data_IF_585949428463
#
_entry.id   IF_585949428463
#
_cell.length_a   1.000
_cell.length_b   1.000
_cell.length_c   1.000
_cell.angle_alpha   90.00
_cell.angle_beta   90.00
_cell.angle_gamma   90.00
#
_symmetry.space_group_name_H-M   'P 1'
#
loop_
_entity.id
_entity.type
_entity.pdbx_description
1 polymer ?
#
# COMPACT_ATOMS: atom_id res chain seq x y z
N UNK A 1 -7.75 10.65 9.85
CA UNK A 1 -6.61 10.43 9.48
C UNK A 1 -5.70 11.09 11.05
N UNK A 2 -4.70 10.50 11.21
CA UNK A 2 -3.90 10.79 11.61
C UNK A 2 -3.69 12.09 11.05
N UNK A 3 -3.36 13.25 11.76
CA UNK A 3 -2.54 14.49 11.43
C UNK A 3 -1.05 13.80 11.38
N UNK A 4 -0.56 13.05 10.37
CA UNK A 4 0.59 12.40 10.50
C UNK A 4 0.92 13.81 10.32
N UNK A 5 1.89 13.89 10.59
CA UNK A 5 2.69 14.41 10.69
C UNK A 5 3.91 13.82 9.57
N UNK A 6 3.60 14.05 8.42
CA UNK A 6 4.06 13.73 7.28
C UNK A 6 5.61 13.80 7.46
N UNK A 7 5.83 14.17 8.11
CA UNK A 7 7.53 14.13 8.40
C UNK A 7 8.07 12.76 8.89
N UNK A 8 7.23 12.18 9.25
CA UNK A 8 7.41 10.65 9.93
C UNK A 8 7.43 9.52 9.20
N UNK A 9 6.72 9.86 7.85
CA UNK A 9 6.67 9.00 7.03
C UNK A 9 7.58 9.64 5.76
N UNK A 10 8.69 8.29 5.47
CA UNK A 10 9.99 8.77 3.99
C UNK A 10 9.76 7.94 3.56
N UNK A 11 9.58 7.86 2.09
CA UNK A 11 9.71 7.26 1.09
C UNK A 11 10.56 6.16 0.99
N UNK A 12 12.05 6.17 1.60
CA UNK A 12 13.08 6.13 1.45
C UNK A 12 13.66 4.66 2.59
N UNK A 13 12.25 4.73 3.41
CA UNK A 13 12.10 3.75 4.54
C UNK A 13 10.96 2.95 4.15
N UNK A 14 10.45 2.32 3.24
CA UNK A 14 9.48 1.40 3.05
C UNK A 14 10.41 0.73 1.38
N UNK A 15 10.72 -0.38 1.87
CA UNK A 15 11.05 -1.07 0.48
C UNK A 15 10.22 -0.66 -1.32
N UNK A 16 11.18 -0.51 -2.02
CA UNK A 16 10.35 -0.55 -2.99
C UNK A 16 9.57 0.49 -3.65
N UNK A 17 9.05 1.53 -2.65
CA UNK A 17 8.46 2.48 -2.28
C UNK A 17 8.83 3.97 -3.77
N UNK A 18 10.23 4.21 -3.26
CA UNK A 18 10.79 4.89 -4.30
C UNK A 18 10.63 4.71 -5.45
N UNK A 19 10.84 3.08 -6.05
CA UNK A 19 11.18 2.67 -7.40
C UNK A 19 9.84 2.92 -7.74
N UNK A 20 8.59 2.65 -6.82
CA UNK A 20 7.90 3.08 -7.40
C UNK A 20 7.12 4.24 -7.68
N UNK A 21 7.63 5.41 -7.02
CA UNK A 21 7.15 6.91 -6.95
C UNK A 21 7.79 6.68 -8.85
N UNK A 22 8.91 6.26 -9.24
CA UNK A 22 9.34 6.32 -10.24
C UNK A 22 8.84 5.61 -11.97
N UNK A 23 8.00 4.43 -11.35
CA UNK A 23 7.50 3.56 -12.06
C UNK A 23 5.84 4.65 -12.17
N UNK A 24 5.89 5.56 -11.24
CA UNK A 24 4.26 6.28 -11.87
C UNK A 24 4.73 7.30 -12.38
N UNK A 25 5.82 7.88 -12.37
CA UNK A 25 6.82 9.03 -12.97
C UNK A 25 6.96 8.78 -14.47
N UNK A 26 6.88 7.36 -15.10
CA UNK A 26 7.17 6.84 -16.39
C UNK A 26 6.13 6.63 -16.96
N UNK A 27 4.74 6.26 -16.32
CA UNK A 27 4.02 5.73 -16.59
C UNK A 27 2.83 6.61 -17.62
N UNK A 28 2.65 6.14 -18.85
CA UNK A 28 1.32 7.24 -19.47
C UNK A 28 0.60 6.55 -20.08
N UNK A 29 -0.95 7.38 -20.04
CA UNK A 29 -1.87 6.45 -20.91
C UNK A 29 -1.26 6.68 -22.16
N UNK A 30 -2.28 5.60 -23.06
CA UNK A 30 -2.97 4.98 -24.17
C UNK A 30 -2.60 6.32 -25.02
N UNK A 31 -3.23 8.17 -24.71
CA UNK A 31 -3.05 9.31 -25.28
C UNK A 31 -1.67 9.65 -25.00
N UNK A 32 -0.32 9.13 -24.57
CA UNK A 32 0.78 9.76 -24.07
C UNK A 32 0.53 10.33 -22.72
N UNK A 33 -0.47 10.99 -22.26
CA UNK A 33 -0.40 11.81 -20.92
C UNK A 33 -0.05 10.87 -19.52
N UNK A 34 0.64 11.42 -18.84
CA UNK A 34 1.51 10.95 -17.82
C UNK A 34 0.60 11.18 -16.29
N UNK A 35 0.56 10.40 -15.42
CA UNK A 35 -0.11 11.07 -14.72
C UNK A 35 0.44 12.60 -13.53
N UNK A 36 -0.40 13.20 -13.07
CA UNK A 36 -0.37 14.19 -12.08
C UNK A 36 0.11 14.18 -11.08
N UNK A 37 1.31 15.13 -10.91
CA UNK A 37 2.33 14.95 -9.31
C UNK A 37 1.17 14.60 -8.33
N UNK A 38 -0.72 15.47 -8.60
CA UNK A 38 -1.04 15.20 -7.11
C UNK A 38 -1.35 13.87 -7.15
N UNK A 39 -1.83 13.42 -8.28
CA UNK A 39 -1.97 11.68 -8.29
C UNK A 39 -0.99 10.74 -7.99
N UNK A 40 0.08 10.94 -8.45
CA UNK A 40 1.06 9.79 -7.77
C UNK A 40 1.53 10.75 -6.25
N UNK A 41 1.30 11.57 -5.83
CA UNK A 41 1.44 11.90 -4.72
C UNK A 41 0.51 11.25 -3.79
N UNK A 42 -0.62 11.43 -4.22
CA UNK A 42 -1.54 10.08 -3.43
C UNK A 42 -1.86 9.12 -3.47
N UNK A 43 -0.81 8.73 -4.45
CA UNK A 43 -0.96 6.79 -4.45
C UNK A 43 0.35 6.71 -3.73
N UNK A 44 1.10 7.37 -3.63
CA UNK A 44 2.40 7.48 -2.72
C UNK A 44 1.89 7.46 -1.09
N UNK A 45 1.33 8.16 -0.84
CA UNK A 45 0.54 8.47 0.58
C UNK A 45 -0.19 7.24 0.65
N UNK A 46 -0.89 6.84 0.12
CA UNK A 46 -1.89 5.75 0.55
C UNK A 46 -1.11 4.34 0.53
N UNK A 47 -0.23 4.00 -0.01
CA UNK A 47 0.62 2.94 -0.33
C UNK A 47 1.73 2.90 1.29
N UNK A 48 2.37 4.13 1.63
CA UNK A 48 2.87 4.25 2.22
C UNK A 48 2.21 3.81 4.45
N UNK A 49 0.81 4.55 3.79
CA UNK A 49 0.03 4.45 5.13
C UNK A 49 -0.39 3.18 5.38
N UNK A 50 -0.75 2.38 4.25
CA UNK A 50 -1.32 0.81 4.02
C UNK A 50 0.46 -0.23 4.91
N UNK A 51 1.54 0.20 4.20
CA UNK A 51 2.79 -0.77 4.76
C UNK A 51 2.63 -0.25 6.06
N UNK A 52 3.11 1.33 6.61
CA UNK A 52 3.30 1.77 8.23
C UNK A 52 1.95 1.14 8.84
N UNK A 53 0.32 1.09 8.61
CA UNK A 53 -0.17 0.43 9.62
C UNK A 53 -0.06 -1.07 9.65
N UNK A 54 -0.08 -1.62 8.75
CA UNK A 54 0.45 -3.08 8.55
C UNK A 54 1.29 -3.58 9.34
N UNK A 55 2.23 -2.83 9.21
CA UNK A 55 3.78 -3.34 9.74
C UNK A 55 3.53 -2.68 11.74
N UNK A 56 3.00 -1.60 11.75
CA UNK A 56 2.66 -1.29 13.31
C UNK A 56 1.93 -1.93 13.78
N UNK A 57 0.71 -2.34 13.11
CA UNK A 57 -0.71 -2.91 13.92
C UNK A 57 -0.51 -4.92 13.96
N UNK A 58 0.82 -5.41 14.23
CA UNK A 58 0.50 -6.52 14.36
C UNK A 58 0.40 -6.70 15.42
N UNK A 59 -1.10 -7.52 15.63
CA UNK A 59 -1.35 -8.33 16.94
C UNK A 59 -0.44 -9.62 17.78
N UNK A 60 0.08 -9.40 18.53
CA UNK A 60 0.72 -10.50 19.08
C UNK A 60 0.44 -11.30 20.43
N UNK A 61 -0.80 -12.70 20.44
CA UNK A 61 -1.12 -12.99 21.31
C UNK A 61 -0.75 -13.06 22.27
N UNK A 62 1.18 -13.44 22.03
CA UNK A 62 2.36 -14.12 23.20
C UNK A 62 2.68 -12.67 24.24
N UNK A 63 2.23 -11.68 23.47
CA UNK A 63 2.45 -10.43 23.91
C UNK A 63 1.82 -9.65 24.23
N UNK A 64 0.62 -9.90 24.04
CA UNK A 64 -0.72 -9.22 24.14
C UNK A 64 -0.54 -7.64 23.48
N UNK A 65 -0.37 -7.52 22.49
CA UNK A 65 0.06 -5.99 22.25
C UNK A 65 0.72 -6.08 20.47
N UNK A 66 0.56 -5.36 19.86
CA UNK A 66 0.99 -4.91 18.36
C UNK A 66 2.30 -4.84 18.38
N UNK A 67 3.26 -6.11 17.58
CA UNK A 67 4.24 -6.12 17.73
C UNK A 67 4.54 -5.35 16.11
N UNK A 68 6.10 -5.11 16.26
CA UNK A 68 6.29 -4.39 14.88
C UNK A 68 6.98 -5.48 13.84
N UNK A 69 6.83 -5.31 13.01
CA UNK A 69 7.62 -6.33 11.49
C UNK A 69 7.86 -5.62 10.32
N UNK A 70 9.57 -5.76 10.04
CA UNK A 70 10.05 -5.18 9.50
C UNK A 70 9.15 -5.60 7.36
N UNK A 71 9.26 -4.35 7.21
CA UNK A 71 9.05 -4.31 5.65
C UNK A 71 9.88 -4.66 4.60
N UNK A 72 9.73 -6.48 4.63
CA UNK A 72 11.00 -6.83 3.84
C UNK A 72 9.87 -7.68 3.08
N UNK A 73 10.55 -8.43 1.82
CA UNK A 73 9.63 -8.78 0.52
C UNK A 73 8.86 -10.20 1.19
N UNK A 74 8.79 -10.67 2.22
CA UNK A 74 8.37 -11.86 3.15
C UNK A 74 6.82 -11.06 2.98
N UNK A 75 7.22 -9.77 3.75
CA UNK A 75 5.90 -9.01 4.19
C UNK A 75 5.28 -8.55 3.31
N UNK A 76 5.77 -8.25 1.94
CA UNK A 76 5.03 -7.79 0.56
C UNK A 76 4.48 -8.83 0.41
N UNK A 77 4.61 -10.09 0.19
CA UNK A 77 4.26 -11.48 -0.10
C UNK A 77 3.08 -11.87 0.47
N UNK A 78 2.56 -11.17 1.94
CA UNK A 78 1.79 -11.31 2.77
C UNK A 78 0.96 -10.13 2.94
N UNK A 79 0.74 -9.18 2.05
CA UNK A 79 0.27 -7.93 2.41
C UNK A 79 -1.66 -8.10 2.45
N UNK A 80 -1.87 -9.18 1.67
CA UNK A 80 -2.99 -9.91 1.86
C UNK A 80 -3.75 -10.05 3.05
N UNK A 81 -3.33 -10.20 3.89
CA UNK A 81 -3.06 -11.19 5.56
C UNK A 81 -3.51 -9.23 6.18
N UNK A 82 -3.43 -8.40 5.41
CA UNK A 82 -3.98 -7.46 6.54
C UNK A 82 -5.26 -6.48 5.68
N UNK A 83 -5.27 -6.84 4.56
CA UNK A 83 -6.52 -6.30 3.86
C UNK A 83 -7.73 -5.56 4.33
N UNK A 84 -7.95 -7.34 5.56
CA UNK A 84 -9.69 -6.50 6.03
C UNK A 84 -9.56 -5.73 6.94
N UNK A 85 -8.46 -5.65 7.66
CA UNK A 85 -8.13 -4.66 9.18
C UNK A 85 -8.01 -3.65 8.52
N UNK A 86 -6.98 -3.71 7.63
CA UNK A 86 -7.02 -1.76 7.28
C UNK A 86 -8.46 -1.36 6.40
N UNK A 87 -8.71 -2.01 5.46
CA UNK A 87 -9.90 -1.49 4.67
C UNK A 87 -11.00 -1.20 5.29
N UNK A 88 -11.54 -2.41 5.67
CA UNK A 88 -12.70 -2.73 6.69
C UNK A 88 -12.51 -1.88 7.96
N UNK A 89 -11.51 -1.94 8.99
CA UNK A 89 -11.48 -1.84 9.85
C UNK A 89 -10.64 -0.26 10.27
N UNK A 90 -9.34 -0.21 9.75
CA UNK A 90 -8.90 0.99 10.04
C UNK A 90 -9.44 2.03 9.10
N UNK A 91 -9.52 2.17 7.67
CA UNK A 91 -9.49 3.35 7.33
C UNK A 91 -11.35 3.71 7.27
N UNK A 92 -12.26 2.33 7.52
CA UNK A 92 -13.75 2.73 8.08
C UNK A 92 -13.78 3.37 9.11
N UNK A 93 -13.26 3.16 10.24
CA UNK A 93 -13.34 3.26 11.96
C UNK A 93 -13.23 4.82 11.98
N UNK A 94 -12.03 5.51 11.35
CA UNK A 94 -11.45 6.66 11.10
C UNK A 94 -12.27 7.33 10.33
N UNK A 95 -13.29 7.31 10.06
CA UNK A 95 -14.52 8.24 8.77
C UNK A 95 -14.25 8.60 7.52
N UNK A 96 -13.38 7.81 6.92
CA UNK A 96 -12.89 8.01 5.94
C UNK A 96 -14.42 7.65 4.90
N UNK A 97 -14.01 8.54 3.88
CA UNK A 97 -15.31 8.05 2.80
C UNK A 97 -15.25 7.03 2.13
N UNK A 98 -16.19 6.20 1.54
CA UNK A 98 -15.93 5.11 0.45
C UNK A 98 -15.13 5.21 -0.86
N UNK A 99 -15.30 6.98 -1.04
CA UNK A 99 -13.99 7.28 -2.37
C UNK A 99 -12.41 7.43 -2.00
N UNK A 100 -12.34 7.67 -0.45
CA UNK A 100 -11.12 7.78 -0.14
C UNK A 100 -10.66 6.39 -0.17
N UNK A 101 -11.42 5.38 0.77
CA UNK A 101 -11.51 3.36 1.02
C UNK A 101 -11.15 2.90 -0.84
N UNK A 102 -12.03 3.37 -1.52
CA UNK A 102 -11.54 2.78 -2.64
C UNK A 102 -10.10 3.66 -3.27
N UNK A 103 -9.86 4.84 -3.24
CA UNK A 103 -8.60 5.25 -3.67
C UNK A 103 -7.30 4.50 -2.90
N UNK A 104 -7.62 4.05 -1.91
CA UNK A 104 -6.27 3.86 -1.14
C UNK A 104 -6.31 1.98 -1.72
N UNK A 105 -7.69 1.51 -1.79
CA UNK A 105 -7.83 0.30 -2.79
C UNK A 105 -6.84 0.24 -4.11
N UNK A 106 -7.14 1.25 -4.76
CA UNK A 106 -6.60 1.25 -6.20
C UNK A 106 -5.04 1.86 -5.81
N UNK A 107 -5.09 2.72 -5.29
CA UNK A 107 -3.08 2.98 -4.98
C UNK A 107 -2.22 1.38 -4.40
N UNK A 108 -3.46 0.46 -3.47
CA UNK A 108 -2.57 -0.71 -3.30
C UNK A 108 -2.10 -1.86 -4.68
N UNK A 109 -3.06 -1.80 -4.88
CA UNK A 109 -3.52 -2.18 -6.33
C UNK A 109 -2.25 -1.93 -7.42
N UNK A 110 -2.04 -0.81 -7.70
CA UNK A 110 -0.99 -0.43 -8.68
C UNK A 110 0.17 -0.89 -8.05
N UNK A 111 0.80 -0.69 -6.59
CA UNK A 111 1.52 -1.00 -6.07
C UNK A 111 1.99 -2.34 -6.34
N UNK A 112 1.45 -3.18 -5.94
CA UNK A 112 1.22 -4.77 -6.57
C UNK A 112 1.53 -5.35 -8.29
N UNK A 113 0.94 -4.55 -8.53
CA UNK A 113 0.83 -4.80 -10.59
C UNK A 113 2.52 -3.94 -10.45
N UNK A 114 3.06 -2.75 -9.83
CA UNK A 114 4.31 -2.96 -9.96
C UNK A 114 5.29 -3.68 -9.40
N UNK A 115 5.37 -3.97 -8.34
CA UNK A 115 5.87 -5.44 -7.97
C UNK A 115 6.02 -6.81 -8.67
N UNK A 116 4.72 -7.16 -9.52
CA UNK A 116 4.48 -7.68 -10.26
C UNK A 116 5.56 -7.50 -11.66
N UNK A 117 5.38 -6.75 -12.18
CA UNK A 117 6.06 -6.26 -13.74
C UNK A 117 7.12 -5.93 -13.35
N UNK A 118 7.86 -5.81 -11.95
CA UNK A 118 9.34 -5.40 -12.22
C UNK A 118 9.93 -6.90 -11.78
N UNK A 119 9.10 -7.96 -11.50
CA UNK A 119 10.02 -9.48 -11.14
C UNK A 119 9.99 -9.18 -9.44
N UNK A 120 9.59 -8.11 -8.88
CA UNK A 120 10.27 -7.91 -7.38
C UNK A 120 9.89 -9.04 -6.22
N UNK A 121 8.18 -9.40 -7.19
CA UNK A 121 7.74 -10.44 -6.32
C UNK A 121 6.93 -12.12 -7.36
N UNK A 122 6.73 -12.85 -7.44
CA UNK A 122 6.76 -13.52 -8.09
C UNK A 122 5.05 -13.47 -8.58
N UNK A 123 5.06 -13.58 -10.13
CA UNK A 123 3.64 -13.44 -10.51
C UNK A 123 2.55 -13.86 -9.87
N UNK A 124 2.49 -15.71 -9.40
CA UNK A 124 1.46 -16.12 -8.70
C UNK A 124 1.22 -15.36 -7.41
N UNK A 125 2.32 -15.01 -6.55
CA UNK A 125 2.38 -14.70 -5.41
C UNK A 125 1.26 -13.26 -5.71
N UNK A 126 1.75 -12.09 -6.61
CA UNK A 126 0.95 -10.74 -7.09
C UNK A 126 -0.41 -11.40 -7.81
N UNK A 127 -0.65 -12.67 -8.09
CA UNK A 127 -2.06 -12.10 -9.16
C UNK A 127 -3.02 -12.45 -7.56
N UNK A 128 -2.55 -13.74 -7.05
CA UNK A 128 -3.29 -14.08 -5.79
C UNK A 128 -3.68 -12.91 -4.35
N UNK A 129 -2.85 -11.76 -4.49
CA UNK A 129 -2.91 -10.32 -3.59
C UNK A 129 -3.61 -9.57 -4.61
N UNK A 130 -4.11 -9.41 -5.97
CA UNK A 130 -4.32 -8.36 -6.64
C UNK A 130 -5.94 -9.00 -7.00
N UNK A 131 -6.12 -10.66 -7.07
CA UNK A 131 -7.35 -11.34 -7.07
C UNK A 131 -8.43 -10.76 -5.73
N UNK A 132 -7.76 -11.24 -4.14
CA UNK A 132 -7.91 -10.32 -3.21
C UNK A 132 -8.60 -8.95 -3.44
N UNK A 133 -7.71 -8.63 -3.72
CA UNK A 133 -7.97 -6.51 -3.49
C UNK A 133 -9.54 -6.24 -4.23
N UNK A 134 -9.75 -7.69 -5.50
CA UNK A 134 -10.97 -7.13 -5.70
C UNK A 134 -12.19 -7.14 -4.95
N UNK A 135 -12.32 -7.36 -4.17
CA UNK A 135 -13.18 -7.62 -2.75
C UNK A 135 -13.06 -6.63 -2.15
N UNK A 136 -12.60 -5.45 -2.23
CA UNK A 136 -12.58 -4.35 -1.47
C UNK A 136 -12.79 -2.76 -2.71
#
# INVERSE_FOLDING_TARGET
MFDVDDSCLHEEDFLYVPEFRLYLESYKKANGTGLSRKTINRHMTNVMDFLYYSSTHNYNVDTEGPDEVPIDIAFLKRGNDYFSSYFDGWLLHNYESEDSIRQSVTSVKKFYRFLKETGRIESAVADHILEELKEY
#
